data_IF_491982679082
#
_entry.id   IF_491982679082
#
_cell.length_a   1.000
_cell.length_b   1.000
_cell.length_c   1.000
_cell.angle_alpha   90.00
_cell.angle_beta   90.00
_cell.angle_gamma   90.00
#
_symmetry.space_group_name_H-M   'P 1'
#
loop_
_entity.id
_entity.type
_entity.pdbx_description
1 polymer ?
#
# COMPACT_ATOMS: atom_id res chain seq x y z
N UNK A 1 -4.67 -15.21 -9.99
CA UNK A 1 -4.15 -14.20 -10.14
C UNK A 1 -4.71 -13.34 -9.44
N UNK A 2 -3.97 -12.06 -9.02
CA UNK A 2 -4.29 -11.50 -8.20
C UNK A 2 -4.19 -9.78 -9.19
N UNK A 3 -5.41 -9.12 -8.55
CA UNK A 3 -5.77 -7.43 -9.33
C UNK A 3 -6.24 -6.81 -8.47
N UNK A 4 -5.53 -5.54 -8.43
CA UNK A 4 -6.14 -4.90 -7.74
C UNK A 4 -4.93 -3.55 -7.23
N UNK A 5 -5.51 -2.67 -6.21
CA UNK A 5 -4.36 -1.53 -5.96
C UNK A 5 -3.55 -2.44 -4.74
N UNK A 6 -2.01 -1.86 -4.86
CA UNK A 6 -0.88 -2.04 -4.16
C UNK A 6 -0.42 -1.21 -3.58
N UNK A 7 0.06 -0.49 -2.03
CA UNK A 7 0.63 -0.06 -1.36
C UNK A 7 1.87 -0.52 -1.15
N UNK A 8 2.75 0.30 -1.16
CA UNK A 8 4.40 -0.49 -0.84
C UNK A 8 5.02 0.72 -0.15
N UNK A 9 5.69 0.35 0.88
CA UNK A 9 6.76 1.11 1.87
C UNK A 9 8.28 0.36 1.71
N UNK A 10 8.98 1.26 1.34
CA UNK A 10 10.61 0.60 1.27
C UNK A 10 10.77 1.20 2.14
N UNK A 11 12.00 0.08 2.70
CA UNK A 11 12.85 0.72 3.71
C UNK A 11 13.95 2.04 3.58
N UNK A 12 13.83 2.84 2.35
CA UNK A 12 14.21 4.12 2.16
C UNK A 12 13.03 5.24 3.01
N UNK A 13 11.96 4.65 3.76
CA UNK A 13 11.17 5.64 3.51
C UNK A 13 10.59 6.82 2.80
N UNK A 14 9.83 5.53 1.86
CA UNK A 14 9.23 5.89 0.90
C UNK A 14 7.87 5.26 0.86
N UNK A 15 6.65 5.81 -0.44
CA UNK A 15 5.61 5.40 -0.50
C UNK A 15 5.59 4.62 -1.81
N UNK A 16 5.08 4.17 -2.38
CA UNK A 16 4.34 3.48 -4.05
C UNK A 16 3.24 3.28 -3.70
N UNK A 17 2.64 3.33 -4.62
CA UNK A 17 0.79 3.94 -5.01
C UNK A 17 1.07 2.56 -7.12
N UNK A 18 0.64 1.72 -6.84
CA UNK A 18 0.25 1.25 -8.26
C UNK A 18 -1.16 0.08 -8.03
N UNK A 19 -1.46 0.50 -9.33
CA UNK A 19 -2.59 -0.78 -9.39
C UNK A 19 -2.45 -1.43 -10.62
N UNK A 20 -2.28 -3.21 -10.41
CA UNK A 20 -2.16 -4.41 -11.08
C UNK A 20 -3.38 -4.88 -11.51
N UNK A 21 -3.11 -4.26 -13.50
CA UNK A 21 -4.28 -4.93 -14.15
C UNK A 21 -4.21 -6.21 -15.07
N UNK A 22 -2.77 -6.70 -14.81
CA UNK A 22 -2.81 -7.99 -15.44
C UNK A 22 -1.18 -8.24 -14.56
N UNK A 23 -1.32 -9.78 -15.13
CA UNK A 23 -0.04 -10.84 -14.52
C UNK A 23 0.93 -11.47 -15.68
N UNK A 24 -0.07 -11.67 -16.10
CA UNK A 24 0.65 -12.04 -17.69
C UNK A 24 -0.21 -11.34 -19.10
N UNK A 25 0.46 -10.97 -19.84
CA UNK A 25 1.68 -9.72 -19.38
C UNK A 25 1.31 -8.84 -18.34
N UNK A 26 2.72 -8.27 -17.47
CA UNK A 26 2.46 -7.67 -16.31
C UNK A 26 1.97 -6.37 -17.21
N UNK A 27 0.53 -5.68 -16.30
CA UNK A 27 0.09 -4.14 -16.42
C UNK A 27 0.05 -3.70 -15.35
N UNK A 28 0.99 -2.52 -15.28
CA UNK A 28 0.56 -1.94 -14.08
C UNK A 28 -0.11 -0.53 -14.75
N UNK A 29 -1.10 0.38 -13.71
CA UNK A 29 -0.78 2.29 -13.88
C UNK A 29 0.03 2.57 -12.33
N UNK A 30 0.98 3.84 -12.54
CA UNK A 30 1.32 3.70 -11.71
C UNK A 30 0.42 5.08 -11.05
N UNK A 31 0.10 5.21 -9.81
CA UNK A 31 -0.88 6.15 -8.99
C UNK A 31 0.03 7.41 -8.17
N UNK A 32 1.02 6.82 -7.86
CA UNK A 32 2.28 7.37 -6.56
C UNK A 32 3.41 7.06 -7.17
N UNK A 33 4.55 7.55 -7.63
CA UNK A 33 5.45 7.17 -7.85
C UNK A 33 6.34 7.11 -6.68
N UNK A 34 7.57 6.87 -6.36
CA UNK A 34 8.23 6.42 -5.13
C UNK A 34 8.80 7.84 -4.39
N UNK A 35 7.69 8.18 -3.50
CA UNK A 35 7.64 9.46 -2.48
C UNK A 35 8.26 9.56 -1.24
N UNK A 36 9.11 10.10 -1.23
CA UNK A 36 9.62 10.16 0.18
C UNK A 36 8.45 11.20 1.65
N UNK A 37 8.54 9.85 2.59
CA UNK A 37 7.51 10.59 4.34
C UNK A 37 8.11 10.72 5.23
N UNK A 38 8.23 12.04 5.76
CA UNK A 38 8.89 11.59 7.02
C UNK A 38 8.23 10.25 8.25
N UNK A 39 7.22 10.01 7.78
CA UNK A 39 6.06 8.99 8.84
C UNK A 39 6.49 7.52 8.30
N UNK A 40 7.15 7.18 7.36
CA UNK A 40 7.30 6.51 7.41
C UNK A 40 8.92 5.88 8.00
N UNK A 41 8.77 5.36 8.44
CA UNK A 41 10.14 4.99 9.45
C UNK A 41 11.61 3.96 8.71
N UNK A 42 11.93 4.57 8.06
CA UNK A 42 13.27 3.84 7.50
C UNK A 42 14.44 3.10 7.98
N UNK A 43 15.09 1.70 7.72
CA UNK A 43 16.14 1.46 7.88
C UNK A 43 15.50 -0.32 8.14
N UNK A 44 16.64 -1.21 8.49
CA UNK A 44 16.25 -2.34 8.52
C UNK A 44 15.68 -2.59 10.10
N UNK A 45 14.81 -3.85 10.18
CA UNK A 45 14.14 -3.58 11.61
C UNK A 45 13.35 -2.36 12.09
N UNK A 46 12.87 -1.59 11.55
CA UNK A 46 11.93 -0.62 11.40
C UNK A 46 10.36 -1.41 11.62
N UNK A 47 9.36 -1.21 12.34
CA UNK A 47 7.72 -1.31 12.43
C UNK A 47 7.10 0.03 11.74
N UNK A 48 6.30 -0.17 10.67
CA UNK A 48 5.82 0.48 10.29
C UNK A 48 4.20 0.10 10.71
N UNK A 49 2.95 0.86 10.82
CA UNK A 49 1.73 0.53 10.48
C UNK A 49 1.37 1.51 9.56
N UNK A 50 1.07 0.81 8.63
CA UNK A 50 0.18 1.22 7.08
C UNK A 50 -1.34 1.00 7.39
N UNK A 51 -1.99 2.03 6.74
CA UNK A 51 -3.36 2.50 7.24
C UNK A 51 -4.06 2.64 5.78
N UNK A 52 -4.89 1.91 5.03
CA UNK A 52 -5.67 2.09 3.86
C UNK A 52 -7.43 2.30 4.00
N UNK A 53 -7.99 3.71 3.90
CA UNK A 53 -9.11 4.36 4.03
C UNK A 53 -9.42 4.26 2.31
N UNK A 54 -10.59 3.61 2.24
CA UNK A 54 -10.86 3.24 0.92
C UNK A 54 -12.71 3.89 0.96
N UNK A 55 -12.96 4.76 0.07
CA UNK A 55 -13.69 5.37 0.14
C UNK A 55 -14.58 5.74 -0.99
N UNK A 56 -15.71 5.15 -2.02
CA UNK A 56 -15.74 5.19 -3.36
C UNK A 56 -14.83 5.05 -4.15
N UNK A 57 -14.07 5.86 -4.93
CA UNK A 57 -12.90 6.10 -5.47
C UNK A 57 -11.80 6.41 -5.27
N UNK A 58 -11.66 6.97 -3.71
CA UNK A 58 -10.88 7.97 -2.58
C UNK A 58 -9.90 6.26 -2.29
N UNK A 59 -8.29 6.28 -2.82
CA UNK A 59 -7.93 5.91 -1.53
C UNK A 59 -6.49 6.09 -0.68
N UNK A 60 -7.16 6.57 0.29
CA UNK A 60 -6.30 7.51 1.26
C UNK A 60 -5.03 6.64 2.04
N UNK A 61 -3.78 6.82 1.56
CA UNK A 61 -2.88 6.15 2.75
C UNK A 61 -2.49 6.48 3.41
N UNK A 62 -1.84 5.93 4.52
CA UNK A 62 -1.39 6.46 6.22
C UNK A 62 -0.35 5.45 6.41
N UNK A 63 0.82 6.65 7.21
CA UNK A 63 1.85 5.97 7.60
C UNK A 63 1.79 6.33 9.09
N UNK A 64 2.30 4.96 9.96
CA UNK A 64 2.27 5.77 11.22
C UNK A 64 0.83 6.88 12.27
N UNK A 65 -0.11 6.49 11.68
CA UNK A 65 -0.99 7.55 12.27
C UNK A 65 -1.31 8.85 10.82
N UNK A 66 -0.46 9.04 10.28
CA UNK A 66 -0.40 10.07 9.15
C UNK A 66 -0.48 9.60 8.05
N UNK A 67 -1.78 10.70 6.96
CA UNK A 67 -1.61 10.73 5.54
C UNK A 67 -0.80 11.06 5.20
N UNK A 68 -0.40 10.17 4.55
CA UNK A 68 1.02 10.46 3.69
C UNK A 68 0.37 10.37 1.91
N UNK A 69 -0.24 10.18 1.20
CA UNK A 69 -0.99 10.33 -0.25
C UNK A 69 -2.53 9.97 -0.29
N UNK A 70 -3.16 10.31 -1.18
CA UNK A 70 -4.52 10.13 -1.52
C UNK A 70 -4.26 10.32 -3.18
N UNK A 71 -5.21 8.88 -3.65
CA UNK A 71 -5.35 8.74 -4.62
C UNK A 71 -6.84 8.50 -4.82
N UNK A 72 -7.23 9.31 -6.75
CA UNK A 72 -8.41 8.77 -6.29
C UNK A 72 -8.05 7.56 -8.27
N UNK A 73 -9.22 6.69 -8.14
CA UNK A 73 -9.24 5.54 -9.25
C UNK A 73 -10.01 4.44 -8.93
N UNK A 74 -10.83 4.08 -9.71
CA UNK A 74 -12.53 4.04 -9.66
C UNK A 74 -12.06 2.53 -10.42
N UNK A 75 -11.13 1.55 -10.97
CA UNK A 75 -11.41 0.84 -11.33
C UNK A 75 -11.78 -0.84 -11.03
N UNK A 76 -11.25 -0.55 -9.46
CA UNK A 76 -11.78 -1.76 -8.78
C UNK A 76 -12.63 -1.35 -7.55
N UNK A 77 -13.76 -2.03 -7.38
CA UNK A 77 -14.51 -1.19 -6.49
C UNK A 77 -14.82 -2.38 -4.92
N UNK A 78 -14.57 -3.60 -5.12
CA UNK A 78 -14.29 -4.40 -4.39
C UNK A 78 -13.33 -5.75 -4.46
N UNK A 79 -12.93 -6.50 -3.66
CA UNK A 79 -11.96 -7.27 -3.25
C UNK A 79 -11.88 -8.24 -2.25
N UNK A 80 -10.76 -8.72 -2.43
CA UNK A 80 -9.55 -9.55 -1.10
C UNK A 80 -8.62 -8.37 -0.89
N UNK A 81 -8.03 -8.23 0.35
CA UNK A 81 -7.43 -7.61 1.16
C UNK A 81 -6.37 -8.38 1.18
N UNK A 82 -4.53 -8.29 0.91
CA UNK A 82 -3.70 -8.78 1.55
C UNK A 82 -2.26 -8.52 1.63
N UNK A 83 -1.31 -9.27 2.17
CA UNK A 83 -0.23 -8.91 2.39
C UNK A 83 0.85 -9.53 0.88
N UNK A 84 1.90 -8.41 0.53
CA UNK A 84 2.97 -8.70 -0.14
C UNK A 84 4.21 -8.59 0.36
N UNK A 85 5.78 -8.70 -0.28
CA UNK A 85 6.60 -8.59 -0.42
C UNK A 85 7.06 -8.27 -1.66
N UNK A 86 7.98 -7.85 -2.02
CA UNK A 86 9.21 -7.75 -2.66
C UNK A 86 10.31 -7.58 -2.43
N UNK A 87 11.81 -7.93 -2.89
CA UNK A 87 13.18 -7.99 -3.09
C UNK A 87 13.15 -7.14 -4.18
N UNK A 88 13.59 -6.02 -4.12
CA UNK A 88 13.86 -5.45 -5.28
C UNK A 88 15.64 -5.59 -5.22
N UNK A 89 16.18 -5.17 -4.25
CA UNK A 89 18.37 -5.61 -4.88
C UNK A 89 18.43 -6.52 -3.07
N UNK A 90 17.76 -6.35 -2.09
CA UNK A 90 18.31 -7.03 -1.00
C UNK A 90 17.98 -8.64 -1.06
N UNK A 91 18.81 -9.46 -1.16
CA UNK A 91 18.40 -10.80 -1.04
C UNK A 91 18.69 -11.26 0.28
N UNK A 92 17.93 -12.60 0.44
CA UNK A 92 17.75 -12.75 2.30
C UNK A 92 17.16 -11.98 3.10
N UNK A 93 15.76 -11.15 3.01
CA UNK A 93 15.24 -10.65 3.66
C UNK A 93 14.09 -11.25 4.36
N UNK A 94 14.00 -10.98 5.56
CA UNK A 94 12.70 -11.32 5.82
C UNK A 94 11.21 -10.55 6.69
N UNK A 95 10.33 -9.64 6.49
CA UNK A 95 9.46 -9.62 7.00
C UNK A 95 8.48 -9.71 7.83
N UNK A 96 7.79 -9.21 8.81
CA UNK A 96 7.11 -10.53 10.12
C UNK A 96 5.90 -9.00 9.82
N UNK A 97 4.10 -9.70 9.55
CA UNK A 97 3.12 -8.95 9.99
C UNK A 97 2.96 -9.11 11.48
N UNK A 98 2.50 -8.17 12.48
CA UNK A 98 2.39 -8.38 13.33
C UNK A 98 0.73 -8.62 13.98
N UNK A 99 0.28 -7.88 13.24
CA UNK A 99 -1.16 -7.50 13.28
C UNK A 99 -1.60 -6.80 11.92
N UNK A 100 -2.88 -7.99 11.11
CA UNK A 100 -3.32 -7.46 10.16
C UNK A 100 -4.99 -7.55 10.18
N UNK A 101 -5.68 -6.61 9.94
CA UNK A 101 -7.26 -6.07 10.14
C UNK A 101 -8.09 -5.04 9.65
N UNK A 102 -9.53 -5.50 9.14
CA UNK A 102 -10.10 -4.45 8.47
C UNK A 102 -11.39 -4.07 8.99
N UNK A 103 -12.39 -3.42 8.28
CA UNK A 103 -13.62 -3.06 9.12
C UNK A 103 -13.98 -1.90 8.32
N UNK A 104 -15.30 -2.25 7.97
CA UNK A 104 -16.21 -1.50 6.92
C UNK A 104 -16.54 -0.14 8.17
N UNK A 105 -16.52 1.24 7.53
CA UNK A 105 -16.07 2.48 8.14
C UNK A 105 -18.25 2.68 8.35
N UNK A 106 -18.27 3.27 9.66
CA UNK A 106 -20.11 3.57 9.19
C UNK A 106 -19.96 4.61 8.22
N UNK A 107 -21.09 5.19 7.79
CA UNK A 107 -21.67 5.93 6.81
C UNK A 107 -20.89 7.63 7.87
N UNK A 108 -20.81 8.44 6.85
CA UNK A 108 -20.59 9.75 7.17
C UNK A 108 -21.29 10.54 7.91
N UNK A 109 -21.61 10.97 9.29
CA UNK A 109 -22.55 11.75 9.90
C UNK A 109 -22.98 13.27 9.12
#
# INVERSE_FOLDING_TARGET
MSYGYVVAFSCDGQVWVFRLDGANPYTTKELVSWTKSDYILAGTNKQNVMGIQAIGDKLTIFANGHQIAQVTDNKYTFGRYGVFVSPDVTANYTYRVVRMTYWDLPPPQ
#
